data_IF_528638872903
#
_entry.id   IF_528638872903
#
_cell.length_a   1.000
_cell.length_b   1.000
_cell.length_c   1.000
_cell.angle_alpha   90.00
_cell.angle_beta   90.00
_cell.angle_gamma   90.00
#
_symmetry.space_group_name_H-M   'P 1'
#
loop_
_entity.id
_entity.type
_entity.pdbx_description
1 polymer ?
#
# COMPACT_ATOMS: atom_id res chain seq x y z
N UNK A 1 -20.61 -5.01 5.15
CA UNK A 1 -19.29 -4.82 5.47
C UNK A 1 -18.66 -3.98 5.21
N UNK A 2 -17.86 -3.93 6.34
CA UNK A 2 -16.78 -1.81 5.85
C UNK A 2 -15.82 -2.28 5.08
N UNK A 3 -16.05 -1.52 3.73
CA UNK A 3 -15.11 -1.66 2.79
C UNK A 3 -14.25 -0.76 3.35
N UNK A 4 -12.59 -1.46 3.38
CA UNK A 4 -11.37 -0.66 3.81
C UNK A 4 -11.54 0.63 2.61
N UNK A 5 -10.89 1.86 2.84
CA UNK A 5 -10.53 2.89 1.96
C UNK A 5 -9.62 2.34 1.26
N UNK A 6 -9.94 2.57 -0.65
CA UNK A 6 -9.25 2.19 -1.32
C UNK A 6 -7.63 3.42 -1.70
N UNK A 7 -6.51 2.68 -1.34
CA UNK A 7 -5.66 3.75 -1.07
C UNK A 7 -4.45 3.72 -2.15
N UNK A 8 -4.49 2.64 -3.09
CA UNK A 8 -3.96 2.51 -4.39
C UNK A 8 -3.16 3.39 -4.77
N UNK A 9 -2.06 3.92 -5.33
CA UNK A 9 -1.80 5.69 -5.63
C UNK A 9 -1.02 6.36 -4.69
N UNK A 10 -1.43 5.93 -3.48
CA UNK A 10 -1.23 7.01 -2.43
C UNK A 10 0.21 6.44 -1.56
N UNK A 11 1.26 7.15 -1.25
CA UNK A 11 2.30 6.73 -0.26
C UNK A 11 1.90 5.90 0.79
N UNK A 12 2.98 5.01 0.88
CA UNK A 12 2.95 3.88 2.07
C UNK A 12 2.27 4.57 3.25
N UNK A 13 3.18 6.16 3.86
CA UNK A 13 3.15 6.89 5.06
C UNK A 13 1.58 7.25 5.11
N UNK A 14 1.06 7.15 4.04
CA UNK A 14 -0.39 7.65 3.54
C UNK A 14 -1.50 6.62 3.90
N UNK A 15 -1.08 5.84 3.01
CA UNK A 15 -2.13 4.71 3.05
C UNK A 15 -2.37 3.82 4.49
N UNK A 16 -0.70 3.92 5.10
CA UNK A 16 -0.93 3.57 6.77
C UNK A 16 -1.86 4.37 7.47
N UNK A 17 -1.55 5.24 7.42
CA UNK A 17 -2.20 6.29 8.58
C UNK A 17 -3.92 6.47 8.46
N UNK A 18 -4.62 6.01 7.00
CA UNK A 18 -5.89 6.30 6.64
C UNK A 18 -6.34 4.79 7.28
N UNK A 19 -5.91 3.79 7.03
CA UNK A 19 -6.35 2.36 7.20
C UNK A 19 -5.95 2.05 8.69
N UNK A 20 -4.71 2.17 9.58
CA UNK A 20 -4.31 1.48 10.77
C UNK A 20 -5.08 1.70 12.09
N UNK A 21 -6.21 2.52 11.80
CA UNK A 21 -7.44 3.01 12.61
C UNK A 21 -8.31 1.77 12.52
N UNK A 22 -8.27 0.85 12.02
CA UNK A 22 -9.74 -0.42 11.40
C UNK A 22 -9.01 -1.60 11.38
N UNK A 23 -7.48 -1.75 10.47
CA UNK A 23 -7.23 -3.01 10.26
C UNK A 23 -5.59 -3.21 10.57
N UNK A 24 -5.40 -4.42 10.72
CA UNK A 24 -3.96 -5.04 10.58
C UNK A 24 -3.56 -4.87 9.25
N UNK A 25 -2.43 -4.65 8.93
CA UNK A 25 -1.95 -3.98 7.79
C UNK A 25 -0.83 -5.20 7.58
N UNK A 26 -0.42 -5.51 6.58
CA UNK A 26 0.61 -6.42 6.32
C UNK A 26 1.02 -5.44 4.60
N UNK A 27 2.80 -5.75 5.22
CA UNK A 27 3.09 -4.73 4.02
C UNK A 27 4.25 -5.51 3.15
N UNK A 28 3.76 -5.75 1.58
CA UNK A 28 4.57 -6.48 0.80
C UNK A 28 5.30 -5.55 0.12
N UNK A 29 6.52 -6.07 -0.40
CA UNK A 29 7.56 -4.65 -0.92
C UNK A 29 7.82 -5.34 -2.34
N UNK A 30 7.90 -4.92 -3.66
CA UNK A 30 7.74 -5.54 -5.02
C UNK A 30 8.80 -4.36 -5.17
N UNK A 31 9.86 -5.18 -6.27
CA UNK A 31 10.87 -4.40 -6.90
C UNK A 31 10.38 -3.64 -8.19
N UNK A 32 9.54 -2.64 -8.45
CA UNK A 32 9.63 -2.24 -9.66
C UNK A 32 10.72 -2.54 -10.78
N UNK A 33 10.17 -3.02 -11.97
CA UNK A 33 10.90 -3.27 -12.78
C UNK A 33 11.23 -1.51 -13.71
N UNK A 34 12.80 -1.05 -13.38
CA UNK A 34 13.33 -0.64 -13.69
C UNK A 34 12.70 0.60 -14.64
N UNK A 35 11.83 1.70 -14.29
CA UNK A 35 11.59 2.57 -14.99
C UNK A 35 12.18 4.08 -14.04
N UNK A 36 13.05 4.52 -14.90
CA UNK A 36 13.69 6.02 -14.97
C UNK A 36 12.69 7.04 -13.90
N UNK A 37 13.75 7.84 -12.75
CA UNK A 37 13.67 8.52 -12.82
C UNK A 37 12.68 9.05 -10.64
N UNK A 38 12.66 8.59 -10.49
CA UNK A 38 12.51 8.96 -8.48
C UNK A 38 12.49 8.16 -7.40
N UNK A 39 14.00 8.25 -7.13
CA UNK A 39 14.65 6.84 -6.39
C UNK A 39 14.08 6.83 -4.77
N UNK A 40 13.10 7.67 -4.65
CA UNK A 40 12.37 7.75 -3.29
C UNK A 40 11.01 7.38 -3.21
N UNK A 41 10.33 6.95 -3.88
CA UNK A 41 8.43 6.85 -3.94
C UNK A 41 8.12 5.14 -3.71
N UNK A 42 8.47 5.18 -2.19
CA UNK A 42 7.24 3.80 -2.60
C UNK A 42 5.85 4.35 -1.93
N UNK A 43 5.20 3.62 -3.18
CA UNK A 43 4.11 4.44 -3.62
C UNK A 43 3.00 2.67 -3.98
N UNK A 44 1.69 2.63 -3.10
CA UNK A 44 0.57 1.23 -2.79
C UNK A 44 0.57 1.04 -4.83
N UNK A 45 0.88 -0.21 -5.03
CA UNK A 45 0.63 -0.28 -6.28
C UNK A 45 -0.47 -1.01 -6.06
N UNK A 46 -0.91 -1.62 -5.31
CA UNK A 46 -2.22 -3.02 -4.71
C UNK A 46 -2.43 -3.25 -3.90
N UNK A 47 -3.42 -3.34 -3.05
CA UNK A 47 -4.46 -3.31 -1.99
C UNK A 47 -5.08 -4.65 -2.49
N UNK A 48 -4.91 -5.68 -1.35
CA UNK A 48 -6.00 -6.70 -0.88
C UNK A 48 -6.82 -6.62 0.05
N UNK A 49 -8.34 -6.45 0.23
CA UNK A 49 -8.47 -6.38 1.59
C UNK A 49 -9.07 -8.08 1.89
N UNK A 50 -8.95 -7.74 3.19
CA UNK A 50 -9.15 -9.80 3.49
C UNK A 50 -10.01 -8.95 5.06
N UNK A 51 -10.77 -10.01 5.73
CA UNK A 51 -12.38 -9.60 6.75
C UNK A 51 -11.50 -8.90 7.87
N UNK A 52 -10.63 -9.05 8.43
CA UNK A 52 -10.21 -7.81 9.37
C UNK A 52 -8.21 -7.86 8.69
N UNK A 53 -8.15 -7.78 8.12
CA UNK A 53 -6.55 -7.55 7.30
C UNK A 53 -6.21 -7.39 6.04
N UNK A 54 -5.68 -6.23 5.85
CA UNK A 54 -5.14 -5.48 4.55
C UNK A 54 -3.77 -5.39 4.06
N UNK A 55 -3.39 -6.51 2.85
CA UNK A 55 -2.37 -6.61 2.50
C UNK A 55 -1.94 -5.11 1.56
N UNK A 56 -1.22 -4.73 1.56
CA UNK A 56 -0.31 -3.61 0.71
C UNK A 56 0.33 -3.92 -0.28
N UNK A 57 0.71 -4.03 -1.29
CA UNK A 57 1.92 -3.77 -2.21
C UNK A 57 2.58 -2.94 -2.31
N UNK A 58 3.22 -2.50 -1.81
CA UNK A 58 4.58 -1.16 -2.31
C UNK A 58 5.38 -1.11 -3.24
N UNK A 59 5.74 -0.29 -4.66
CA UNK A 59 6.86 -0.87 -5.14
C UNK A 59 7.87 0.09 -4.69
N UNK A 60 9.09 -0.31 -4.77
CA UNK A 60 10.41 0.35 -4.59
C UNK A 60 11.42 0.53 -5.72
N UNK A 61 11.72 1.46 -5.69
CA UNK A 61 12.40 2.00 -6.70
C UNK A 61 14.45 1.62 -6.64
#
# INVERSE_FOLDING_TARGET
>A
MSEATDVVGLHLQKAVEILNAEFQISIKKTRAPKNDQNLEECRVIKQKNTDYNIELTVSYF
#
